data_IF_321487130527
#
_entry.id   IF_321487130527
#
_cell.length_a   1.000
_cell.length_b   1.000
_cell.length_c   1.000
_cell.angle_alpha   90.00
_cell.angle_beta   90.00
_cell.angle_gamma   90.00
#
_symmetry.space_group_name_H-M   'P 1'
#
loop_
_entity.id
_entity.type
_entity.pdbx_description
1 polymer ?
#
# COMPACT_ATOMS: atom_id res chain seq x y z
N UNK A 1 -1.52 2.03 12.63
CA UNK A 1 -1.31 0.68 11.99
C UNK A 1 -2.11 -0.55 11.69
N UNK A 2 -2.85 -0.48 13.13
CA UNK A 2 -4.20 -1.73 13.29
C UNK A 2 -4.63 -1.65 12.04
N UNK A 3 -5.19 -0.31 11.16
CA UNK A 3 -6.28 0.18 10.23
C UNK A 3 -5.63 -0.62 8.60
N UNK A 4 -4.00 0.03 8.81
CA UNK A 4 -3.25 -0.68 7.64
C UNK A 4 -3.74 -2.11 7.39
N UNK A 5 -3.05 -2.73 8.75
CA UNK A 5 -3.34 -4.50 8.86
C UNK A 5 -4.16 -5.15 8.40
N UNK A 6 -5.44 -4.22 9.00
CA UNK A 6 -6.53 -4.83 8.76
C UNK A 6 -7.19 -4.67 7.78
N UNK A 7 -7.32 -3.71 6.69
CA UNK A 7 -8.03 -3.23 5.93
C UNK A 7 -7.41 -2.88 4.13
N UNK A 8 -5.77 -2.94 4.84
CA UNK A 8 -4.98 -2.76 2.99
C UNK A 8 -4.90 -3.57 2.59
N UNK A 9 -4.85 -4.71 3.02
CA UNK A 9 -4.82 -6.31 1.99
C UNK A 9 -6.00 -7.03 2.15
N UNK A 10 -7.16 -5.88 2.34
CA UNK A 10 -8.67 -7.26 1.90
C UNK A 10 -9.20 -6.28 0.42
N UNK A 11 -9.15 -7.86 -0.10
CA UNK A 11 -9.56 -7.02 -1.59
C UNK A 11 -10.98 -6.62 -1.72
N UNK A 12 -11.35 -6.56 -1.07
CA UNK A 12 -12.89 -5.60 -0.81
C UNK A 12 -12.84 -4.56 -0.23
N UNK A 13 -12.10 -3.60 -0.25
CA UNK A 13 -11.63 -2.36 0.57
C UNK A 13 -12.11 -1.36 -0.74
N UNK A 14 -13.28 -0.57 -0.79
CA UNK A 14 -13.60 0.22 -1.79
C UNK A 14 -13.19 1.68 -0.94
N UNK A 15 -13.43 2.98 -2.12
CA UNK A 15 -12.71 3.92 -1.75
C UNK A 15 -13.63 4.48 -0.64
N UNK A 16 -15.50 4.00 -0.59
CA UNK A 16 -16.05 5.00 0.42
C UNK A 16 -15.85 3.92 1.83
N UNK A 17 -15.66 2.68 1.71
CA UNK A 17 -15.10 1.65 2.67
C UNK A 17 -13.53 2.35 3.44
N UNK A 18 -12.64 2.79 3.07
CA UNK A 18 -11.18 3.65 2.74
C UNK A 18 -11.70 4.35 3.69
N UNK A 19 -12.43 5.48 3.50
CA UNK A 19 -12.89 6.75 4.10
C UNK A 19 -13.82 6.70 5.60
N UNK A 20 -14.43 5.22 5.52
CA UNK A 20 -14.79 5.21 6.89
C UNK A 20 -14.09 4.48 7.74
N UNK A 21 -13.34 3.94 7.53
CA UNK A 21 -12.24 2.78 8.36
C UNK A 21 -10.57 3.38 8.20
N UNK A 22 -9.90 3.77 7.62
CA UNK A 22 -8.88 4.47 7.33
C UNK A 22 -8.62 5.77 8.00
N UNK A 23 -7.58 6.04 8.61
CA UNK A 23 -7.37 7.31 9.17
C UNK A 23 -7.47 8.12 8.32
N UNK A 24 -7.74 9.50 8.79
CA UNK A 24 -8.10 10.94 7.68
C UNK A 24 -7.06 11.16 6.87
N UNK A 25 -5.33 10.31 7.36
CA UNK A 25 -4.12 10.96 6.38
C UNK A 25 -4.08 9.14 5.62
N UNK A 26 -4.96 8.95 4.74
CA UNK A 26 -4.59 7.68 3.64
C UNK A 26 -4.55 8.17 2.04
N UNK A 27 -4.43 7.51 1.96
CA UNK A 27 -3.92 7.58 0.25
C UNK A 27 -4.77 6.14 -0.42
N UNK A 28 -5.93 5.80 -1.17
CA UNK A 28 -6.45 4.73 -1.37
C UNK A 28 -6.67 4.95 -2.90
N UNK A 29 -6.40 4.06 -3.75
CA UNK A 29 -7.05 3.72 -4.58
C UNK A 29 -7.18 2.30 -5.36
N UNK A 30 -8.08 2.17 -6.46
CA UNK A 30 -8.52 1.18 -6.72
C UNK A 30 -9.09 1.09 -8.41
N UNK A 31 -8.22 0.13 -9.43
CA UNK A 31 -8.50 1.01 -10.91
C UNK A 31 -8.87 -0.59 -11.43
N UNK A 32 -9.71 -1.49 -10.74
CA UNK A 32 -9.55 -2.62 -11.09
C UNK A 32 -10.88 -3.03 -11.54
N UNK A 33 -11.39 -2.99 -12.75
CA UNK A 33 -12.27 -2.80 -13.61
C UNK A 33 -13.28 -4.00 -13.33
N UNK A 34 -13.16 -5.07 -12.80
CA UNK A 34 -14.21 -6.44 -12.50
C UNK A 34 -14.85 -6.45 -11.46
N UNK A 35 -14.74 -5.22 -10.29
CA UNK A 35 -15.79 -5.10 -8.98
C UNK A 35 -16.62 -4.48 -9.55
N UNK A 36 -17.98 -4.94 -9.67
CA UNK A 36 -19.25 -4.81 -9.99
C UNK A 36 -19.37 -3.22 -8.67
N UNK A 37 -19.26 -3.70 -7.02
CA UNK A 37 -18.98 -2.20 -6.31
C UNK A 37 -18.05 -1.53 -6.01
N UNK A 38 -17.46 -1.35 -7.02
CA UNK A 38 -16.18 -0.53 -7.01
C UNK A 38 -16.03 0.52 -7.83
N UNK A 39 -16.24 1.61 -7.10
CA UNK A 39 -16.01 2.66 -7.48
C UNK A 39 -14.23 3.05 -8.17
N UNK A 40 -14.51 3.35 -9.21
CA UNK A 40 -12.69 3.74 -9.74
C UNK A 40 -12.69 4.87 -9.32
N UNK A 41 -11.45 4.56 -8.72
CA UNK A 41 -10.52 5.93 -7.66
C UNK A 41 -9.42 6.43 -8.64
N UNK A 42 -9.25 7.39 -8.97
CA UNK A 42 -7.82 8.04 -9.60
C UNK A 42 -6.70 8.05 -8.89
N UNK A 43 -5.91 7.93 -8.76
CA UNK A 43 -4.34 8.05 -7.73
C UNK A 43 -4.81 9.86 -7.55
N UNK A 44 -4.57 10.19 -6.08
CA UNK A 44 -4.69 11.91 -5.54
C UNK A 44 -3.50 12.20 -5.11
N UNK A 45 -3.13 13.29 -6.16
CA UNK A 45 -1.63 14.23 -5.35
C UNK A 45 -0.05 13.20 -5.59
N UNK A 46 -0.48 11.91 -6.00
CA UNK A 46 1.23 11.29 -6.20
C UNK A 46 1.26 10.49 -7.38
N UNK A 47 2.59 10.53 -7.86
CA UNK A 47 2.99 9.40 -8.98
C UNK A 47 2.53 8.14 -8.81
N UNK A 48 1.96 7.19 -9.81
CA UNK A 48 1.53 5.66 -9.63
C UNK A 48 2.68 5.10 -10.18
N UNK A 49 2.92 4.53 -10.14
CA UNK A 49 3.85 3.00 -10.99
C UNK A 49 2.93 2.91 -11.99
N UNK A 50 3.67 2.78 -13.35
CA UNK A 50 2.80 2.36 -14.08
C UNK A 50 2.78 0.56 -14.18
N UNK A 51 1.16 0.33 -14.61
CA UNK A 51 0.89 -1.04 -13.81
C UNK A 51 0.27 -1.33 -12.83
N UNK A 52 0.66 0.02 -11.42
CA UNK A 52 -0.22 -0.20 -9.94
C UNK A 52 -1.69 -0.07 -10.44
N UNK A 53 -2.86 -1.05 -10.12
CA UNK A 53 -4.01 -1.35 -10.14
C UNK A 53 -4.45 -0.96 -8.99
N UNK A 54 -3.99 -0.88 -8.05
CA UNK A 54 -4.38 -0.86 -6.43
C UNK A 54 -3.29 -0.27 -5.26
N UNK A 55 -3.59 0.95 -5.01
CA UNK A 55 -2.98 1.60 -3.53
C UNK A 55 -3.36 1.37 -2.72
N UNK A 56 -2.96 1.31 -1.25
CA UNK A 56 -3.68 1.39 0.01
C UNK A 56 -2.62 2.19 1.17
N UNK A 57 -2.66 3.36 1.47
CA UNK A 57 -1.62 3.92 2.11
C UNK A 57 -2.15 4.28 3.43
N UNK A 58 -1.46 4.33 4.90
CA UNK A 58 -1.70 5.24 5.78
C UNK A 58 -0.56 6.18 6.64
N UNK A 59 -1.20 7.43 6.77
CA UNK A 59 0.02 7.98 7.74
C UNK A 59 -0.28 8.42 8.83
N UNK A 60 0.86 8.34 9.66
CA UNK A 60 -0.06 8.83 11.31
C UNK A 60 1.57 9.34 12.07
N UNK A 61 1.75 10.47 12.80
CA UNK A 61 2.45 11.19 13.39
C UNK A 61 3.43 10.54 14.22
N UNK A 62 4.80 11.15 13.93
CA UNK A 62 5.92 10.42 14.85
C UNK A 62 6.77 9.85 13.83
N UNK A 63 7.42 8.57 14.67
CA UNK A 63 8.76 8.01 13.69
C UNK A 63 8.46 6.52 14.45
N UNK A 64 7.95 5.50 13.74
CA UNK A 64 7.83 4.76 14.30
C UNK A 64 8.16 2.95 13.00
N UNK A 65 9.62 3.37 12.11
CA UNK A 65 9.98 2.59 11.00
C UNK A 65 9.20 1.16 11.73
N UNK A 66 10.50 1.11 12.55
CA UNK A 66 10.54 -0.56 13.01
C UNK A 66 9.88 -0.93 13.39
N UNK A 67 8.05 -0.74 14.27
CA UNK A 67 6.67 -1.03 14.26
C UNK A 67 6.38 -1.21 13.01
N UNK A 68 6.60 -0.28 12.28
CA UNK A 68 5.64 -0.18 11.14
C UNK A 68 6.04 -1.49 10.00
N UNK A 69 7.45 -2.30 10.20
CA UNK A 69 7.83 -2.89 9.07
C UNK A 69 7.74 -4.23 9.80
N UNK A 70 7.16 -4.44 11.09
CA UNK A 70 6.80 -5.66 12.11
C UNK A 70 5.38 -5.46 11.47
N UNK A 71 4.62 -4.68 11.68
CA UNK A 71 3.37 -4.96 11.15
C UNK A 71 2.86 -5.13 9.84
N UNK A 72 3.79 -4.15 8.93
CA UNK A 72 3.73 -4.88 7.69
C UNK A 72 4.04 -6.87 7.34
N UNK A 73 5.08 -6.92 8.12
CA UNK A 73 5.65 -7.90 7.50
C UNK A 73 4.49 -9.60 8.73
N UNK A 74 3.72 -8.98 9.67
CA UNK A 74 2.91 -9.79 10.08
C UNK A 74 2.03 -9.59 9.41
N UNK A 75 1.51 -8.45 8.78
CA UNK A 75 0.07 -8.34 7.98
C UNK A 75 0.26 -9.36 6.39
N UNK A 76 1.62 -9.70 6.37
CA UNK A 76 1.72 -10.05 4.85
C UNK A 76 1.81 -11.88 5.06
N UNK A 77 2.03 -12.09 6.36
CA UNK A 77 1.75 -13.31 6.87
C UNK A 77 0.57 -13.95 7.14
N UNK A 78 0.47 -13.01 7.75
CA UNK A 78 -1.28 -13.59 8.05
C UNK A 78 -2.36 -13.72 6.97
N UNK A 79 -1.81 -13.25 5.86
CA UNK A 79 -2.96 -13.29 4.54
C UNK A 79 -2.13 -14.15 4.01
N UNK A 80 -0.98 -14.60 4.24
CA UNK A 80 -0.52 -15.60 3.28
C UNK A 80 0.10 -15.57 1.93
N UNK A 81 0.83 -14.45 2.15
CA UNK A 81 1.37 -13.34 1.43
C UNK A 81 2.64 -13.64 1.02
N UNK A 82 3.73 -14.89 1.10
CA UNK A 82 4.78 -15.18 1.62
C UNK A 82 5.88 -15.68 0.22
N UNK A 83 5.74 -15.44 -1.06
CA UNK A 83 6.42 -15.86 -2.11
C UNK A 83 7.09 -14.47 -2.25
N UNK A 84 8.07 -14.97 -2.17
CA UNK A 84 9.33 -13.72 -2.54
C UNK A 84 9.27 -13.12 -3.88
N UNK A 85 9.42 -12.19 -4.30
CA UNK A 85 9.75 -12.11 -5.66
C UNK A 85 11.01 -10.53 -5.45
N UNK A 86 11.21 -9.86 -6.83
CA UNK A 86 12.52 -8.85 -6.84
C UNK A 86 11.32 -7.71 -6.85
N UNK A 87 11.57 -6.09 -6.32
CA UNK A 87 10.72 -4.69 -6.62
C UNK A 87 11.03 -4.83 -7.90
N UNK A 88 10.08 -4.87 -8.95
CA UNK A 88 10.15 -4.25 -10.98
C UNK A 88 11.10 -2.69 -10.89
N UNK A 89 11.43 -3.42 -11.88
CA UNK A 89 12.51 -2.32 -12.36
C UNK A 89 11.31 -0.91 -12.89
N UNK A 90 11.84 0.37 -12.63
CA UNK A 90 10.93 1.41 -12.45
C UNK A 90 10.16 2.08 -11.68
N UNK A 91 9.93 0.42 -10.77
CA UNK A 91 8.78 1.02 -9.68
C UNK A 91 9.32 2.03 -9.41
N UNK A 92 7.86 3.13 -8.69
CA UNK A 92 8.24 4.80 -8.07
C UNK A 92 8.31 4.63 -6.68
N UNK A 93 9.46 4.10 -6.61
CA UNK A 93 9.96 4.34 -4.52
C UNK A 93 9.38 5.65 -4.02
N UNK A 94 8.64 5.67 -3.47
CA UNK A 94 8.39 6.52 -2.41
C UNK A 94 9.64 7.37 -1.82
N UNK A 95 9.60 8.98 -2.04
CA UNK A 95 10.24 9.67 -1.21
C UNK A 95 10.73 9.19 0.77
N UNK A 96 11.62 8.87 1.07
CA UNK A 96 11.63 8.86 2.34
C UNK A 96 11.52 7.11 2.62
N UNK A 97 11.17 6.89 1.78
CA UNK A 97 11.06 4.92 2.31
C UNK A 97 12.27 4.28 2.80
N UNK A 98 12.17 3.25 3.87
CA UNK A 98 13.50 3.16 4.26
C UNK A 98 13.18 1.28 4.38
N UNK A 99 12.17 1.02 3.85
CA UNK A 99 11.90 -0.32 3.65
C UNK A 99 11.06 -0.98 3.08
N UNK A 100 11.25 -1.59 1.77
CA UNK A 100 10.30 -1.99 0.40
C UNK A 100 10.77 -3.54 0.46
N UNK A 101 9.79 -4.33 0.28
CA UNK A 101 9.49 -5.91 -0.03
C UNK A 101 8.46 -5.98 -1.31
N UNK A 102 8.51 -7.05 -1.93
CA UNK A 102 7.79 -7.47 -2.84
C UNK A 102 7.44 -8.78 -2.58
N UNK A 103 6.45 -9.18 -3.30
CA UNK A 103 5.85 -10.60 -2.76
C UNK A 103 4.30 -10.89 -4.44
N UNK A 104 4.99 -12.13 -4.63
CA UNK A 104 4.03 -12.40 -5.27
C UNK A 104 2.15 -12.72 -4.79
N UNK A 105 1.73 -12.44 -5.50
CA UNK A 105 0.07 -12.51 -5.13
C UNK A 105 -0.46 -13.73 -6.47
N UNK A 106 -0.15 -13.88 -7.21
CA UNK A 106 -0.33 -14.69 -8.30
C UNK A 106 0.58 -14.61 -9.74
N UNK A 107 0.19 -15.88 -10.67
CA UNK A 107 1.35 -15.58 -11.68
C UNK A 107 1.25 -14.55 -12.55
N UNK A 108 0.37 -12.81 -12.23
CA UNK A 108 0.36 -11.75 -13.24
C UNK A 108 0.36 -10.82 -11.81
N UNK A 109 0.12 -10.99 -10.67
CA UNK A 109 0.10 -9.60 -10.09
C UNK A 109 1.55 -10.13 -8.62
N UNK A 110 1.84 -8.84 -8.39
CA UNK A 110 2.97 -8.65 -7.23
C UNK A 110 2.41 -7.77 -6.34
N UNK A 111 2.76 -7.44 -4.93
CA UNK A 111 2.63 -7.00 -4.09
C UNK A 111 3.90 -6.32 -3.52
N UNK A 112 3.51 -4.57 -3.82
CA UNK A 112 4.84 -4.00 -3.14
C UNK A 112 4.34 -3.48 -1.79
N UNK A 113 5.35 -3.61 -0.94
CA UNK A 113 4.86 -3.14 -0.01
C UNK A 113 5.86 -1.80 0.51
N UNK A 114 6.20 -0.63 1.02
CA UNK A 114 6.70 0.46 1.66
C UNK A 114 6.49 0.65 3.21
N UNK A 115 7.72 0.92 3.97
CA UNK A 115 7.71 2.11 5.01
C UNK A 115 8.57 2.91 4.97
N UNK A 116 8.15 4.19 5.55
CA UNK A 116 9.19 5.29 5.83
C UNK A 116 8.52 6.55 6.52
N UNK A 117 9.47 7.56 6.07
CA UNK A 117 9.39 8.51 6.86
C UNK A 117 9.17 9.86 5.69
N UNK A 118 8.23 10.79 6.17
CA UNK A 118 8.57 12.29 5.38
C UNK A 118 7.64 13.26 6.37
N UNK A 119 8.01 14.43 6.30
CA UNK A 119 7.62 15.59 6.74
C UNK A 119 5.93 15.56 6.56
N UNK A 120 5.57 15.78 7.92
CA UNK A 120 3.92 15.85 7.97
C UNK A 120 3.28 17.00 8.72
N UNK A 121 1.98 17.24 8.99
CA UNK A 121 1.56 18.38 9.45
C UNK A 121 1.94 19.46 10.91
N UNK A 122 2.66 17.62 11.75
CA UNK A 122 3.32 18.47 12.74
C UNK A 122 4.48 17.53 13.80
N UNK A 123 5.80 17.72 12.19
CA UNK A 123 6.70 16.93 12.65
C UNK A 123 6.96 15.97 11.21
N UNK A 124 7.54 14.85 12.04
CA UNK A 124 7.73 13.33 11.19
C UNK A 124 6.79 12.79 11.18
N UNK A 125 6.00 12.11 9.54
CA UNK A 125 5.01 11.19 9.84
C UNK A 125 5.55 9.98 9.19
N UNK A 126 5.25 8.64 9.78
CA UNK A 126 5.45 7.77 9.16
C UNK A 126 4.23 7.02 8.35
N UNK A 127 4.60 6.28 7.07
CA UNK A 127 3.79 5.50 6.26
C UNK A 127 4.09 4.51 5.66
N UNK A 128 2.73 3.82 5.86
CA UNK A 128 2.65 2.10 5.50
C UNK A 128 2.00 2.55 4.32
N UNK A 129 2.54 1.51 3.28
CA UNK A 129 2.12 1.80 1.94
C UNK A 129 2.35 0.28 1.17
N UNK A 130 0.41 -0.37 0.32
CA UNK A 130 1.11 -1.27 -0.29
C UNK A 130 0.82 -1.06 -1.59
N UNK A 131 0.79 -1.58 -2.99
CA UNK A 131 0.37 -1.08 -3.94
C UNK A 131 0.65 -2.83 -4.82
N UNK A 132 -0.61 -2.84 -5.57
CA UNK A 132 -0.57 -4.09 -6.53
C UNK A 132 -0.32 -3.43 -7.54
N UNK A 133 0.45 -4.35 -8.65
CA UNK A 133 0.35 -4.13 -10.28
C UNK A 133 0.57 -5.14 -10.72
N UNK A 134 0.65 -5.10 -11.95
CA UNK A 134 1.68 -5.76 -12.74
C UNK A 134 2.08 -5.76 -13.67
N UNK A 135 3.41 -6.62 -13.51
CA UNK A 135 4.79 -6.03 -13.96
C UNK A 135 4.83 -5.62 -15.64
N UNK A 136 5.42 -5.06 -15.83
CA UNK A 136 5.35 -5.21 -17.06
C UNK A 136 6.53 -6.01 -18.01
N UNK A 137 6.09 -6.82 -18.68
CA UNK A 137 6.93 -7.78 -19.59
C UNK A 137 8.20 -7.18 -20.04
#
# INVERSE_FOLDING_TARGET
>A
MTAFSTHCFSPLLTAARAEAVLPSRHDFYDLRPFRAANDVSPPTGRAATPGTDRRCEVAFDGEAVEAGVATVAAALAREGILTDTDVPDGFQRQEGTEFIAARRLNPRRIAVVQVGTRPGPTGTETFLNVERLEPLP
#
